data_IF_912237795862
#
_entry.id   IF_912237795862
#
_cell.length_a   1.000
_cell.length_b   1.000
_cell.length_c   1.000
_cell.angle_alpha   90.00
_cell.angle_beta   90.00
_cell.angle_gamma   90.00
#
_symmetry.space_group_name_H-M   'P 1'
#
loop_
_entity.id
_entity.type
_entity.pdbx_description
1 polymer ?
#
# COMPACT_ATOMS: atom_id res chain seq x y z
N UNK A 1 -1.68 17.34 -29.50
CA UNK A 1 -1.23 17.58 -28.03
C UNK A 1 -1.10 16.83 -26.82
N UNK A 2 -2.70 15.94 -26.76
CA UNK A 2 -2.49 15.38 -25.38
C UNK A 2 -1.58 14.20 -25.20
N UNK A 3 -1.31 13.15 -26.43
CA UNK A 3 -1.04 12.26 -26.61
C UNK A 3 0.80 12.73 -25.57
N UNK A 4 1.75 13.37 -26.14
CA UNK A 4 2.95 13.95 -25.25
C UNK A 4 3.02 14.32 -24.26
N UNK A 5 1.78 15.17 -23.71
CA UNK A 5 1.16 15.38 -22.18
C UNK A 5 1.03 13.87 -21.22
N UNK A 6 0.08 13.17 -22.17
CA UNK A 6 -0.39 11.84 -21.29
C UNK A 6 1.02 11.10 -21.07
N UNK A 7 1.98 11.29 -21.92
CA UNK A 7 3.01 10.46 -22.18
C UNK A 7 4.31 10.85 -20.94
N UNK A 8 4.32 12.19 -20.90
CA UNK A 8 5.12 12.98 -19.77
C UNK A 8 4.54 12.54 -18.45
N UNK A 9 3.33 12.82 -18.17
CA UNK A 9 2.62 12.17 -17.35
C UNK A 9 2.79 11.00 -16.75
N UNK A 10 2.42 9.94 -17.39
CA UNK A 10 2.76 8.71 -17.33
C UNK A 10 4.00 8.26 -17.12
N UNK A 11 5.38 8.76 -17.51
CA UNK A 11 6.77 9.06 -16.70
C UNK A 11 7.09 9.27 -15.79
N UNK A 12 6.24 10.47 -15.51
CA UNK A 12 6.68 11.20 -14.40
C UNK A 12 5.97 10.45 -12.99
N UNK A 13 4.36 9.95 -13.25
CA UNK A 13 3.83 8.93 -12.64
C UNK A 13 5.31 7.60 -12.22
N UNK A 14 5.87 7.20 -13.29
CA UNK A 14 6.76 5.97 -13.07
C UNK A 14 7.93 6.01 -12.45
N UNK A 15 8.24 7.40 -12.42
CA UNK A 15 9.59 7.71 -12.10
C UNK A 15 9.17 8.18 -10.17
N UNK A 16 8.37 8.64 -9.85
CA UNK A 16 7.48 8.73 -8.45
C UNK A 16 7.89 7.55 -7.91
N UNK A 17 6.82 6.80 -8.24
CA UNK A 17 6.70 5.06 -8.04
C UNK A 17 8.11 4.68 -7.88
N UNK A 18 8.69 4.64 -8.52
CA UNK A 18 9.86 4.09 -8.06
C UNK A 18 10.71 4.46 -7.13
N UNK A 19 10.76 6.31 -7.10
CA UNK A 19 11.41 6.76 -6.26
C UNK A 19 10.94 6.11 -4.89
N UNK A 20 10.11 6.09 -4.77
CA UNK A 20 8.75 5.87 -3.10
C UNK A 20 9.41 4.09 -2.90
N UNK A 21 9.45 3.04 -3.96
CA UNK A 21 9.49 1.68 -3.69
C UNK A 21 10.75 2.03 -3.24
N UNK A 22 12.10 2.44 -4.16
CA UNK A 22 13.44 2.28 -3.99
C UNK A 22 13.49 2.98 -1.95
N UNK A 23 13.01 4.04 -2.18
CA UNK A 23 13.67 4.37 -0.49
C UNK A 23 12.68 3.59 0.45
N UNK A 24 11.72 2.66 0.02
CA UNK A 24 10.93 1.81 1.03
C UNK A 24 11.64 1.01 1.25
N UNK A 25 12.39 0.08 -0.14
CA UNK A 25 13.48 -0.86 -0.39
C UNK A 25 14.60 -0.64 0.59
N UNK A 26 15.36 0.18 0.40
CA UNK A 26 16.93 0.48 0.43
C UNK A 26 16.93 1.36 1.74
N UNK A 27 16.35 2.02 2.14
CA UNK A 27 16.41 3.08 4.03
C UNK A 27 14.98 2.06 4.65
N UNK A 28 14.02 2.42 4.65
CA UNK A 28 12.79 2.71 5.33
C UNK A 28 12.66 0.57 6.27
N UNK A 29 13.05 -0.12 5.45
CA UNK A 29 12.60 -1.51 5.93
C UNK A 29 14.07 -2.18 6.46
N UNK A 30 15.35 -1.74 5.95
CA UNK A 30 16.59 -1.95 6.12
C UNK A 30 16.63 -1.76 7.93
N UNK A 31 15.95 -0.45 7.66
CA UNK A 31 16.35 0.73 9.26
C UNK A 31 14.87 0.01 10.19
N UNK A 32 14.18 -0.34 9.63
CA UNK A 32 13.10 -1.08 10.79
C UNK A 32 13.25 -2.43 11.24
N UNK A 33 14.10 -3.26 10.41
CA UNK A 33 15.13 -4.55 10.82
C UNK A 33 15.79 -4.33 11.90
N UNK A 34 16.87 -3.28 11.52
CA UNK A 34 17.63 -3.06 12.61
C UNK A 34 17.31 -2.54 13.86
N UNK A 35 15.85 -1.89 13.79
CA UNK A 35 15.79 -1.33 15.09
C UNK A 35 14.86 -2.42 15.86
N UNK A 36 14.16 -4.17 14.55
CA UNK A 36 13.64 -5.02 16.14
C UNK A 36 14.75 -5.81 16.12
N UNK A 37 15.85 -6.17 15.57
CA UNK A 37 16.82 -6.65 15.67
C UNK A 37 17.65 -5.78 17.33
N UNK A 38 17.45 -4.91 17.30
CA UNK A 38 18.39 -4.10 18.28
C UNK A 38 17.56 -4.80 19.70
N UNK A 39 15.80 -4.26 19.77
CA UNK A 39 14.92 -4.24 20.46
C UNK A 39 14.74 -5.46 21.45
N UNK A 40 15.01 -6.85 20.42
CA UNK A 40 15.68 -8.15 20.63
C UNK A 40 16.42 -8.03 21.21
N UNK A 41 17.73 -7.70 21.17
CA UNK A 41 19.14 -7.53 21.84
C UNK A 41 18.73 -6.83 23.38
N UNK A 42 18.08 -5.76 23.35
CA UNK A 42 17.77 -5.46 24.59
C UNK A 42 16.53 -6.22 25.56
N UNK A 43 15.75 -6.75 25.06
CA UNK A 43 14.92 -7.50 25.48
C UNK A 43 15.68 -8.80 26.05
N UNK A 44 16.07 -9.52 25.41
CA UNK A 44 17.09 -10.27 25.95
C UNK A 44 18.21 -10.43 26.90
N UNK A 45 18.44 -8.77 27.12
CA UNK A 45 19.34 -8.39 28.21
C UNK A 45 18.47 -7.64 29.06
N UNK A 46 17.22 -7.95 29.24
CA UNK A 46 16.19 -7.80 30.42
C UNK A 46 16.42 -6.21 30.43
N UNK A 47 16.66 -5.51 29.39
CA UNK A 47 16.81 -3.76 29.37
C UNK A 47 15.57 -3.31 28.67
N UNK A 48 14.62 -4.39 28.08
CA UNK A 48 13.40 -3.79 27.33
C UNK A 48 11.83 -4.75 27.85
N UNK A 49 10.83 -4.32 27.55
CA UNK A 49 9.71 -4.88 27.79
C UNK A 49 9.17 -5.73 26.46
N UNK A 50 8.92 -6.91 26.79
CA UNK A 50 8.19 -7.86 25.51
C UNK A 50 7.34 -7.24 24.48
N UNK A 51 7.03 -5.57 25.18
CA UNK A 51 5.77 -5.00 24.20
C UNK A 51 6.79 -3.89 23.13
N UNK A 52 7.88 -3.77 23.46
CA UNK A 52 8.52 -2.83 22.49
C UNK A 52 9.09 -3.93 21.74
N UNK A 53 9.22 -5.48 21.95
CA UNK A 53 9.83 -6.09 20.96
C UNK A 53 8.28 -6.13 19.53
N UNK A 54 7.17 -6.12 20.24
CA UNK A 54 5.91 -6.33 19.21
C UNK A 54 5.51 -4.88 18.52
N UNK A 55 6.29 -4.08 19.14
CA UNK A 55 5.73 -2.67 18.49
C UNK A 55 6.52 -2.69 17.40
N UNK A 56 8.06 -3.02 17.76
CA UNK A 56 9.17 -3.00 16.61
C UNK A 56 8.87 -3.99 15.34
N UNK A 57 8.15 -4.97 15.49
CA UNK A 57 7.64 -6.16 14.82
C UNK A 57 6.88 -5.44 13.68
N UNK A 58 5.42 -4.88 14.46
CA UNK A 58 4.64 -3.84 13.92
C UNK A 58 4.95 -3.30 12.48
N UNK A 59 5.64 -2.26 13.21
CA UNK A 59 6.56 -1.65 12.08
C UNK A 59 7.47 -1.88 11.11
N UNK A 60 7.81 -2.76 11.66
CA UNK A 60 8.22 -3.68 10.34
C UNK A 60 7.36 -4.42 9.02
N UNK A 61 6.54 -4.55 10.22
CA UNK A 61 5.22 -5.35 8.72
C UNK A 61 4.72 -3.86 8.38
N UNK A 62 4.27 -3.05 8.78
CA UNK A 62 3.90 -1.85 8.25
C UNK A 62 4.67 -1.87 7.19
N UNK A 63 6.02 -1.64 7.50
CA UNK A 63 7.23 -0.88 6.37
C UNK A 63 7.13 -1.68 5.15
N UNK A 64 7.16 -3.13 5.21
CA UNK A 64 7.34 -3.86 3.98
C UNK A 64 6.18 -4.22 3.75
N UNK A 65 4.39 -3.70 4.29
CA UNK A 65 3.11 -3.41 3.50
C UNK A 65 3.04 -1.98 2.55
N UNK A 66 3.95 -1.01 2.67
CA UNK A 66 4.20 0.39 2.36
C UNK A 66 4.85 -0.02 1.19
N UNK A 67 6.00 -0.91 1.03
CA UNK A 67 7.08 -1.34 -0.29
C UNK A 67 6.50 -2.25 -1.07
N UNK A 68 5.07 -3.52 -1.26
CA UNK A 68 4.84 -4.13 -1.65
C UNK A 68 3.77 -3.19 -2.45
N UNK A 69 3.04 -2.24 -1.72
CA UNK A 69 1.77 -1.16 -2.32
C UNK A 69 2.72 -0.32 -3.30
N UNK A 70 3.86 0.24 -2.80
CA UNK A 70 5.00 1.56 -4.03
C UNK A 70 4.98 0.23 -5.67
N UNK A 71 5.43 -0.84 -5.11
CA UNK A 71 6.34 -2.11 -6.08
C UNK A 71 5.27 -2.19 -6.93
N UNK A 72 3.96 -2.38 -6.94
CA UNK A 72 2.85 -2.35 -7.41
C UNK A 72 2.18 -1.40 -8.11
N UNK A 73 2.34 -0.06 -7.73
CA UNK A 73 1.96 1.51 -8.14
C UNK A 73 3.68 1.21 -9.43
N UNK A 74 4.43 1.10 -9.22
CA UNK A 74 5.15 1.26 -9.78
C UNK A 74 5.30 0.37 -11.32
N UNK A 75 5.21 -1.00 -11.02
CA UNK A 75 4.39 -1.95 -12.13
C UNK A 75 3.12 -1.61 -12.93
N UNK A 76 2.09 -1.03 -12.39
CA UNK A 76 0.95 -0.12 -13.03
C UNK A 76 1.62 0.57 -13.84
N UNK A 77 2.09 1.54 -13.61
CA UNK A 77 2.85 2.98 -13.41
C UNK A 77 3.95 2.36 -15.08
N UNK A 78 4.37 1.67 -14.96
CA UNK A 78 5.03 0.97 -16.12
C UNK A 78 4.46 0.46 -17.06
N UNK A 79 3.35 0.03 -16.63
CA UNK A 79 2.64 -0.64 -17.61
C UNK A 79 1.77 0.05 -18.57
N UNK A 80 1.84 1.11 -18.00
CA UNK A 80 0.67 2.17 -18.42
C UNK A 80 1.84 2.63 -19.84
N UNK A 81 2.96 3.02 -19.00
CA UNK A 81 4.04 3.86 -20.24
C UNK A 81 4.56 2.76 -21.23
N UNK A 82 4.26 1.83 -20.61
CA UNK A 82 4.59 0.38 -21.95
C UNK A 82 3.72 0.61 -22.92
N UNK A 83 2.13 0.74 -22.57
CA UNK A 83 1.07 0.79 -24.01
C UNK A 83 0.81 2.22 -24.26
N UNK A 84 1.40 2.96 -23.56
CA UNK A 84 1.35 4.50 -24.90
C UNK A 84 2.43 4.58 -25.51
N UNK A 85 3.93 4.10 -25.64
CA UNK A 85 4.83 3.40 -26.72
C UNK A 85 4.48 2.63 -27.64
N UNK A 86 3.63 1.50 -27.22
CA UNK A 86 2.89 0.71 -28.17
C UNK A 86 1.45 1.86 -29.01
N UNK A 87 1.15 3.17 -28.93
CA UNK A 87 0.16 3.75 -29.60
C UNK A 87 -1.39 3.67 -28.42
N UNK A 88 -1.11 2.59 -27.61
CA UNK A 88 -2.48 1.86 -26.71
C UNK A 88 -2.76 3.03 -25.82
N UNK A 89 -4.11 3.71 -26.05
CA UNK A 89 -4.29 4.32 -24.87
C UNK A 89 -4.88 3.38 -23.72
N UNK A 90 -4.29 3.20 -22.84
CA UNK A 90 -4.72 2.51 -21.86
C UNK A 90 -5.87 3.20 -21.48
N UNK A 91 -7.05 2.34 -20.90
CA UNK A 91 -8.67 2.89 -20.67
C UNK A 91 -7.48 3.46 -19.09
N UNK A 92 -7.61 4.99 -18.32
CA UNK A 92 -7.34 6.10 -17.16
C UNK A 92 -8.60 4.83 -16.76
N UNK A 93 -7.71 3.35 -16.27
CA UNK A 93 -8.42 2.79 -14.74
C UNK A 93 -7.77 3.55 -13.89
N UNK A 94 -8.49 4.68 -13.05
CA UNK A 94 -8.26 5.35 -12.18
C UNK A 94 -7.43 4.60 -11.46
N UNK A 95 -5.81 4.80 -11.32
CA UNK A 95 -4.64 4.29 -10.16
C UNK A 95 -5.45 4.95 -8.91
N UNK A 96 -5.85 4.51 -8.61
CA UNK A 96 -6.79 5.12 -7.13
C UNK A 96 -8.03 4.38 -6.66
N UNK A 97 -8.40 4.14 -7.34
CA UNK A 97 -9.65 3.04 -6.46
C UNK A 97 -9.00 1.87 -6.20
N UNK A 98 -8.72 2.07 -4.63
CA UNK A 98 -8.71 0.49 -3.69
C UNK A 98 -10.11 0.14 -4.03
N UNK A 99 -10.10 -1.34 -3.59
CA UNK A 99 -11.19 -1.80 -3.50
C UNK A 99 -12.50 -1.44 -2.80
N UNK A 100 -12.99 -1.46 -3.59
CA UNK A 100 -14.71 -0.50 -3.42
C UNK A 100 -15.26 -1.95 -2.78
N UNK A 101 -15.46 -1.98 -1.42
CA UNK A 101 -16.17 -3.05 -0.63
C UNK A 101 -17.39 -2.50 -1.10
N UNK A 102 -18.38 -3.56 -1.62
CA UNK A 102 -19.80 -3.45 -1.81
C UNK A 102 -20.56 -2.78 -0.50
N UNK A 103 -20.90 -1.58 -0.52
CA UNK A 103 -22.10 -1.09 0.75
C UNK A 103 -22.75 -2.70 0.82
N UNK A 104 -23.08 -3.17 1.90
CA UNK A 104 -23.66 -3.59 2.69
C UNK A 104 -24.88 -3.36 2.65
N UNK A 105 -26.09 -3.37 2.15
CA UNK A 105 -27.28 -2.76 2.19
C UNK A 105 -28.09 -3.64 3.30
N UNK A 106 -27.54 -3.42 4.86
CA UNK A 106 -28.38 -4.06 5.65
C UNK A 106 -29.75 -2.73 5.33
N UNK A 107 -30.47 -3.78 4.66
CA UNK A 107 -32.24 -3.38 4.37
C UNK A 107 -32.70 -3.56 5.63
N UNK A 108 -33.64 -2.63 6.54
CA UNK A 108 -34.40 -2.57 7.67
C UNK A 108 -35.33 -4.13 7.73
N UNK A 109 -35.18 -4.75 9.21
CA UNK A 109 -35.82 -5.31 9.63
C UNK A 109 -37.01 -5.31 9.60
N UNK A 110 -38.38 -5.83 9.17
CA UNK A 110 -39.41 -6.04 9.66
C UNK A 110 -39.95 -5.78 10.58
N UNK A 111 -40.38 -5.44 11.22
CA UNK A 111 -40.75 -4.98 12.80
C UNK A 111 -42.19 -6.15 12.81
N UNK A 112 -42.12 -7.14 13.07
CA UNK A 112 -43.21 -8.37 13.68
C UNK A 112 -43.88 -8.30 14.76
N UNK A 113 -45.13 -7.38 14.44
CA UNK A 113 -45.68 -7.10 15.73
C UNK A 113 -46.87 -9.07 15.82
N UNK A 114 -46.62 -9.29 16.78
CA UNK A 114 -47.81 -10.11 17.50
C UNK A 114 -47.68 -9.91 18.61
N UNK A 115 -48.53 -9.30 19.65
CA UNK A 115 -50.02 -10.16 19.84
C UNK A 115 -50.02 -11.47 21.24
N UNK A 116 -50.37 -10.44 22.17
CA UNK A 116 -51.36 -11.37 23.49
C UNK A 116 -50.24 -12.54 24.51
N UNK A 117 -50.24 -11.68 25.59
CA UNK A 117 -50.92 -12.60 26.81
C UNK A 117 -51.04 -11.38 28.03
#
# INVERSE_FOLDING_TARGET
MELRSAARSARLEALGAYAEAAQLRDVVVPLRQRILDETVRHYNAMNADPFAVLLAQQALVEGRQLLLEATARYGAAMAQVSALRRGVMPALTAAGAGPELPASSAGPAPAGGHGLH
#
